data_IF_004022221761
#
_entry.id   IF_004022221761
#
_cell.length_a   1.000
_cell.length_b   1.000
_cell.length_c   1.000
_cell.angle_alpha   90.00
_cell.angle_beta   90.00
_cell.angle_gamma   90.00
#
_symmetry.space_group_name_H-M   'P 1'
#
loop_
_entity.id
_entity.type
_entity.pdbx_description
1 polymer ?
#
# COMPACT_ATOMS: atom_id res chain seq x y z
N UNK A 1 -3.75 17.01 1.10
CA UNK A 1 -5.06 16.11 1.92
C UNK A 1 -4.37 14.73 1.90
N UNK A 2 -4.81 14.51 3.18
CA UNK A 2 -3.75 12.96 3.71
C UNK A 2 -4.68 11.87 3.02
N UNK A 3 -3.58 10.90 2.36
CA UNK A 3 -4.17 9.52 1.64
C UNK A 3 -4.24 8.75 2.90
N UNK A 4 -5.66 8.24 3.32
CA UNK A 4 -5.80 7.05 4.49
C UNK A 4 -6.01 5.35 3.47
N UNK A 5 -4.67 4.47 3.98
CA UNK A 5 -4.74 3.18 2.93
C UNK A 5 -5.62 2.22 4.42
N UNK A 6 -6.51 1.68 4.01
CA UNK A 6 -6.62 0.53 4.52
C UNK A 6 -6.75 -0.57 3.96
N UNK A 7 -6.94 -1.46 5.00
CA UNK A 7 -6.90 -3.22 4.38
C UNK A 7 -8.38 -3.48 4.58
N UNK A 8 -9.25 -4.37 3.67
CA UNK A 8 -10.45 -5.25 4.07
C UNK A 8 -10.38 -6.42 4.17
N UNK A 9 -10.22 -6.54 5.26
CA UNK A 9 -10.47 -8.02 5.64
C UNK A 9 -12.18 -8.76 6.21
N UNK A 10 -11.80 -9.90 5.61
CA UNK A 10 -13.37 -10.63 5.79
C UNK A 10 -14.55 -9.68 4.59
N UNK A 11 -13.84 -9.00 3.63
CA UNK A 11 -15.36 -8.48 3.20
C UNK A 11 -16.09 -7.08 3.65
N UNK A 12 -15.64 -7.23 4.97
CA UNK A 12 -17.01 -6.17 6.00
C UNK A 12 -16.27 -5.17 6.91
N UNK A 13 -14.84 -5.42 7.00
CA UNK A 13 -14.22 -4.60 8.15
C UNK A 13 -13.20 -3.99 7.42
N UNK A 14 -12.64 -2.62 7.36
CA UNK A 14 -11.80 -1.72 7.11
C UNK A 14 -10.85 -1.67 8.40
N UNK A 15 -9.17 -2.42 8.05
CA UNK A 15 -8.15 -1.63 8.97
C UNK A 15 -7.06 -1.08 8.72
N UNK A 16 -6.97 0.40 9.62
CA UNK A 16 -6.30 1.24 8.80
C UNK A 16 -4.74 0.69 8.71
N UNK A 17 -4.37 0.61 7.66
CA UNK A 17 -2.84 0.53 7.52
C UNK A 17 -1.69 1.24 7.56
N UNK A 18 -1.89 2.29 6.61
CA UNK A 18 -0.94 3.57 6.64
C UNK A 18 -1.42 5.15 6.50
N UNK A 19 -0.94 5.72 6.68
CA UNK A 19 -1.33 7.49 6.05
C UNK A 19 -0.44 8.60 5.49
N UNK A 20 -0.14 8.75 4.71
CA UNK A 20 0.28 9.34 3.72
C UNK A 20 -0.04 10.64 4.20
N UNK A 21 0.86 11.99 4.18
CA UNK A 21 0.94 13.25 4.59
C UNK A 21 1.98 13.79 4.21
N UNK A 22 1.91 15.16 3.85
CA UNK A 22 3.36 16.28 3.33
C UNK A 22 4.12 15.72 4.46
N UNK A 23 4.32 15.29 5.01
CA UNK A 23 5.51 14.96 5.93
C UNK A 23 6.48 13.76 5.83
N UNK A 24 5.35 12.63 4.86
CA UNK A 24 5.81 11.42 5.03
C UNK A 24 4.69 10.38 4.60
N UNK A 25 4.61 9.60 5.84
CA UNK A 25 3.79 7.90 5.79
C UNK A 25 3.61 7.92 7.30
N UNK A 26 2.56 7.88 7.90
CA UNK A 26 2.18 7.26 9.33
C UNK A 26 2.14 5.58 9.13
N UNK A 27 2.66 4.99 9.66
CA UNK A 27 2.73 2.97 9.93
C UNK A 27 2.79 3.39 11.35
N UNK A 28 1.57 2.24 11.80
CA UNK A 28 1.66 1.92 13.34
C UNK A 28 1.78 3.22 14.78
N UNK A 29 1.18 4.40 14.22
CA UNK A 29 1.84 5.77 14.80
C UNK A 29 3.39 5.84 15.01
N UNK A 30 3.68 5.18 14.09
CA UNK A 30 4.93 5.72 13.34
C UNK A 30 5.00 6.80 12.44
N UNK A 31 5.76 7.77 12.37
CA UNK A 31 5.72 8.46 11.01
C UNK A 31 7.49 8.10 10.52
N UNK A 32 7.48 7.95 9.28
CA UNK A 32 8.32 7.42 8.02
C UNK A 32 9.04 8.69 7.28
N UNK A 33 9.48 8.54 6.05
CA UNK A 33 9.70 8.92 4.71
C UNK A 33 10.29 8.31 4.07
N UNK A 34 10.06 8.74 2.77
CA UNK A 34 10.73 7.36 1.99
C UNK A 34 11.99 7.31 1.49
N UNK A 35 12.92 7.81 2.50
CA UNK A 35 14.30 7.63 2.86
C UNK A 35 14.57 6.86 3.61
N UNK A 36 13.52 6.01 4.44
CA UNK A 36 13.02 5.09 5.26
C UNK A 36 12.98 3.78 4.82
N UNK A 37 12.55 3.88 3.33
CA UNK A 37 12.06 2.76 2.40
C UNK A 37 13.19 2.35 2.07
N UNK A 38 13.31 0.78 2.61
CA UNK A 38 15.61 0.33 2.21
C UNK A 38 14.69 -0.80 1.25
N UNK A 39 13.53 -1.20 1.00
CA UNK A 39 13.05 -2.01 -0.61
C UNK A 39 11.79 -2.28 -0.48
N UNK A 40 11.20 -2.33 -1.84
CA UNK A 40 10.01 -2.74 -2.22
C UNK A 40 9.87 -4.06 -3.15
N UNK A 41 9.11 -4.77 -2.89
CA UNK A 41 9.22 -6.22 -3.71
C UNK A 41 7.81 -6.48 -4.26
N UNK A 42 7.78 -6.61 -5.28
CA UNK A 42 6.36 -6.67 -5.84
C UNK A 42 6.08 -8.05 -6.30
N UNK A 43 5.28 -9.29 -5.89
CA UNK A 43 5.27 -10.39 -6.36
C UNK A 43 3.74 -10.34 -7.47
N UNK A 44 3.77 -10.35 -8.55
CA UNK A 44 3.01 -10.84 -9.58
C UNK A 44 2.36 -12.37 -8.87
N UNK A 45 0.82 -12.39 -8.55
CA UNK A 45 0.70 -13.23 -8.14
C UNK A 45 0.01 -14.82 -8.90
N UNK A 46 0.94 -14.61 -9.93
CA UNK A 46 0.50 -15.96 -11.16
C UNK A 46 -0.44 -16.29 -11.43
N UNK A 47 -1.31 -15.10 -11.72
CA UNK A 47 -2.87 -15.21 -11.83
C UNK A 47 -3.58 -14.47 -10.88
N UNK A 48 -3.11 -14.56 -9.80
CA UNK A 48 -3.67 -14.37 -8.52
C UNK A 48 -3.30 -12.92 -8.39
N UNK A 49 -4.04 -12.22 -7.18
CA UNK A 49 -3.87 -11.09 -6.95
C UNK A 49 -2.26 -9.80 -6.58
N UNK A 50 -1.72 -8.83 -7.12
CA UNK A 50 -0.78 -8.29 -6.81
C UNK A 50 -0.48 -7.95 -5.16
N UNK A 51 0.82 -8.63 -4.80
CA UNK A 51 0.75 -7.87 -3.24
C UNK A 51 2.44 -7.00 -3.31
N UNK A 52 2.79 -6.34 -2.62
CA UNK A 52 3.72 -5.59 -2.34
C UNK A 52 3.89 -5.36 -0.69
N UNK A 53 5.80 -5.96 -0.59
CA UNK A 53 5.96 -5.96 0.73
C UNK A 53 7.19 -4.65 0.65
N UNK A 54 7.23 -3.92 1.82
CA UNK A 54 7.71 -2.51 2.00
C UNK A 54 8.30 -2.62 2.91
N UNK A 55 9.72 -2.91 3.17
CA UNK A 55 10.66 -2.97 4.18
C UNK A 55 11.37 -1.77 4.65
N UNK A 56 11.48 -1.05 5.86
CA UNK A 56 11.96 -0.30 6.58
C UNK A 56 12.72 -0.43 6.94
N UNK A 57 13.20 1.00 7.26
CA UNK A 57 15.24 0.74 7.75
C UNK A 57 15.02 0.44 9.00
N UNK A 58 14.44 0.47 10.08
CA UNK A 58 13.73 -0.35 11.39
C UNK A 58 13.48 -1.76 11.20
N UNK A 59 13.59 -2.14 10.15
CA UNK A 59 13.57 -3.87 10.10
C UNK A 59 11.44 -4.18 10.07
N UNK A 60 10.99 -3.24 10.38
CA UNK A 60 9.87 -3.41 10.41
C UNK A 60 9.47 -3.82 8.38
N UNK A 61 8.05 -4.47 8.39
CA UNK A 61 7.48 -5.09 7.06
C UNK A 61 6.14 -4.31 6.95
N UNK A 62 5.68 -3.19 5.70
CA UNK A 62 4.46 -3.05 5.53
C UNK A 62 4.16 -4.82 4.19
N UNK A 63 3.02 -5.05 4.46
CA UNK A 63 1.75 -6.32 3.71
C UNK A 63 1.23 -5.69 2.97
N UNK A 64 0.96 -5.78 1.63
CA UNK A 64 -0.37 -4.99 0.60
C UNK A 64 -0.62 -6.06 -0.10
N UNK A 65 -1.83 -6.26 -0.08
CA UNK A 65 -2.60 -6.91 -0.78
C UNK A 65 -3.49 -6.10 -2.04
N UNK A 66 -3.23 -5.86 -3.60
CA UNK A 66 -4.13 -4.62 -4.35
C UNK A 66 -5.91 -4.97 -3.85
N UNK A 67 -5.85 -6.26 -3.94
CA UNK A 67 -7.61 -6.52 -3.96
C UNK A 67 -8.27 -5.69 -2.38
N UNK A 68 -7.45 -6.15 -1.71
CA UNK A 68 -7.84 -5.61 -0.47
C UNK A 68 -7.92 -4.37 0.53
N UNK A 69 -6.53 -3.40 -0.81
CA UNK A 69 -6.13 -2.43 -0.75
C UNK A 69 -7.28 -0.94 -0.64
N UNK A 70 -7.96 -0.12 -0.44
CA UNK A 70 -9.00 0.94 0.03
C UNK A 70 -8.09 2.10 -0.03
N UNK A 71 -8.39 3.52 -0.40
CA UNK A 71 -7.81 4.59 -0.57
C UNK A 71 -9.28 5.34 0.11
N UNK A 72 -8.82 6.11 1.53
CA UNK A 72 -10.23 7.01 2.11
C UNK A 72 -11.44 6.09 1.89
N UNK A 73 -11.65 4.85 2.52
CA UNK A 73 -13.01 4.21 2.50
C UNK A 73 -13.26 3.51 1.53
N UNK A 74 -12.84 4.00 0.28
CA UNK A 74 -12.92 3.58 -1.00
C UNK A 74 -12.12 2.02 -1.74
N UNK A 75 -12.92 1.27 -1.77
CA UNK A 75 -12.10 0.28 -2.76
C UNK A 75 -12.31 -0.29 -3.87
N UNK A 76 -11.31 0.35 -4.85
CA UNK A 76 -10.78 0.42 -5.59
C UNK A 76 -10.96 -0.70 -6.82
N UNK A 77 -11.57 -0.36 -8.30
CA UNK A 77 -12.07 -1.64 -9.13
C UNK A 77 -10.94 -2.37 -9.36
N UNK A 78 -10.56 -3.74 -8.72
CA UNK A 78 -9.32 -5.12 -9.62
C UNK A 78 -9.48 -4.96 -10.87
N UNK A 79 -8.57 -5.39 -11.38
CA UNK A 79 -8.67 -5.71 -13.23
C UNK A 79 -8.09 -7.37 -12.85
N UNK A 80 -9.32 -7.64 -13.29
CA UNK A 80 -9.54 -9.80 -12.95
C UNK A 80 -8.25 -9.92 -13.73
N UNK A 81 -7.36 -9.52 -14.87
CA UNK A 81 -6.50 -9.98 -15.46
C UNK A 81 -5.07 -9.61 -15.11
N UNK A 82 -5.22 -8.41 -14.51
CA UNK A 82 -3.73 -7.94 -14.00
C UNK A 82 -3.51 -7.82 -12.36
N UNK A 83 -4.47 -8.11 -11.96
CA UNK A 83 -4.58 -8.81 -10.35
C UNK A 83 -4.01 -7.26 -9.44
N UNK A 84 -4.31 -6.27 -10.21
CA UNK A 84 -3.95 -4.60 -9.57
C UNK A 84 -5.15 -3.63 -10.21
N UNK A 85 -4.80 -2.54 -9.23
CA UNK A 85 -5.60 -1.43 -9.19
C UNK A 85 -4.58 -0.28 -9.48
N UNK A 86 -5.40 1.11 -9.58
CA UNK A 86 -4.32 2.66 -9.99
C UNK A 86 -3.34 2.83 -8.11
N UNK A 87 -4.92 2.24 -7.29
CA UNK A 87 -4.21 2.65 -5.84
C UNK A 87 -3.17 1.95 -5.36
N UNK A 88 -2.85 0.34 -5.53
CA UNK A 88 -1.95 -0.03 -5.81
C UNK A 88 -0.40 0.63 -6.15
N UNK A 89 -0.82 0.34 -7.57
CA UNK A 89 0.27 1.20 -8.33
C UNK A 89 0.51 2.62 -7.95
N UNK A 90 -0.02 3.34 -7.45
CA UNK A 90 0.30 4.71 -7.23
C UNK A 90 0.99 4.61 -5.54
N UNK A 91 0.66 3.84 -4.63
CA UNK A 91 1.26 3.38 -3.52
C UNK A 91 2.32 2.75 -3.66
N UNK A 92 2.82 2.24 -4.75
CA UNK A 92 3.89 1.06 -5.01
C UNK A 92 4.80 2.91 -5.28
N UNK A 93 4.19 3.47 -6.70
CA UNK A 93 5.07 4.42 -7.16
C UNK A 93 5.77 5.31 -5.81
N UNK A 94 4.98 5.27 -5.05
CA UNK A 94 5.10 6.46 -3.76
C UNK A 94 6.56 6.00 -3.19
N UNK A 95 6.43 4.73 -2.80
CA UNK A 95 7.51 3.57 -2.28
C UNK A 95 8.85 3.33 -2.89
N UNK A 96 8.69 3.68 -4.23
CA UNK A 96 9.76 3.43 -5.32
C UNK A 96 10.57 4.26 -5.43
N UNK A 97 10.12 5.71 -4.61
CA UNK A 97 10.52 7.30 -4.84
C UNK A 97 10.00 7.77 -6.59
N UNK A 98 9.24 6.83 -7.34
CA UNK A 98 9.07 7.64 -8.41
C UNK A 98 7.82 8.22 -7.69
N UNK A 99 7.91 9.67 -7.92
CA UNK A 99 6.77 10.86 -7.47
C UNK A 99 5.74 10.36 -8.44
N UNK A 100 4.63 11.22 -8.26
CA UNK A 100 3.91 10.93 -9.48
C UNK A 100 3.55 11.53 -10.66
#
# INVERSE_FOLDING_TARGET
MDKVYSLRHLFFFSKPLLTITEQGFYYKNTLYTPDDVRRVYVSNGGGGPKRMGVHLADGRKILINAVALELNGVKPKTGFLSGTNDVFESLRAYFEGAGP
#
